data_IF_963037696698
#
_entry.id   IF_963037696698
#
_cell.length_a   1.000
_cell.length_b   1.000
_cell.length_c   1.000
_cell.angle_alpha   90.00
_cell.angle_beta   90.00
_cell.angle_gamma   90.00
#
_symmetry.space_group_name_H-M   'P 1'
#
loop_
_entity.id
_entity.type
_entity.pdbx_description
1 polymer ?
#
# COMPACT_ATOMS: atom_id res chain seq x y z
N UNK A 1 24.30 33.82 15.13
CA UNK A 1 24.65 33.01 14.02
C UNK A 1 23.97 31.76 14.66
N UNK A 2 22.89 31.20 14.64
CA UNK A 2 22.40 29.80 14.03
C UNK A 2 23.55 28.85 13.56
N UNK A 3 23.51 27.51 13.82
CA UNK A 3 24.68 27.12 12.85
C UNK A 3 23.17 25.83 12.13
N UNK A 4 23.00 25.58 10.84
CA UNK A 4 22.22 25.15 10.77
C UNK A 4 22.68 24.14 9.73
N UNK A 5 21.80 22.89 9.38
CA UNK A 5 22.20 21.75 8.35
C UNK A 5 21.33 21.74 7.25
N UNK A 6 21.83 22.11 6.05
CA UNK A 6 21.34 21.29 4.49
C UNK A 6 21.80 20.24 4.31
N UNK A 7 20.91 19.32 3.49
CA UNK A 7 20.87 18.56 3.06
C UNK A 7 20.32 18.84 1.35
N UNK A 8 21.42 18.27 0.39
CA UNK A 8 21.45 18.63 -0.58
C UNK A 8 20.59 18.00 -1.42
N UNK A 9 20.19 18.28 -3.26
CA UNK A 9 19.38 17.08 -3.61
C UNK A 9 20.28 15.79 -3.84
N UNK A 10 21.70 16.20 -3.90
CA UNK A 10 22.57 15.28 -4.19
C UNK A 10 23.04 14.19 -2.86
N UNK A 11 22.32 14.26 -1.59
CA UNK A 11 22.43 13.30 -0.53
C UNK A 11 23.42 14.20 0.34
N UNK A 12 24.36 14.67 -0.06
CA UNK A 12 25.24 15.51 1.05
C UNK A 12 24.88 16.15 2.18
N UNK A 13 25.28 16.82 3.22
CA UNK A 13 24.67 17.76 4.44
C UNK A 13 26.07 19.13 4.53
N UNK A 14 25.90 19.87 4.51
CA UNK A 14 26.73 21.35 4.43
C UNK A 14 25.74 21.65 5.78
N UNK A 15 27.25 22.23 6.54
CA UNK A 15 26.56 23.48 7.39
C UNK A 15 27.05 24.71 7.07
N UNK A 16 25.77 25.18 7.43
CA UNK A 16 25.67 26.66 7.40
C UNK A 16 25.54 27.74 8.12
N UNK A 17 25.89 28.83 8.44
CA UNK A 17 25.82 29.69 9.58
C UNK A 17 25.04 31.08 8.63
N UNK A 18 23.44 31.31 9.12
CA UNK A 18 22.88 31.89 8.27
C UNK A 18 22.15 33.10 10.05
N UNK A 19 22.35 34.42 9.12
CA UNK A 19 21.55 35.30 10.13
C UNK A 19 19.99 34.53 10.25
N UNK A 20 19.13 34.56 11.59
CA UNK A 20 17.85 34.53 11.59
C UNK A 20 16.92 35.44 10.77
N UNK A 21 17.33 36.60 9.88
CA UNK A 21 16.78 37.87 9.32
C UNK A 21 16.75 37.00 7.72
N UNK A 22 17.79 36.11 7.90
CA UNK A 22 18.07 35.57 6.10
C UNK A 22 16.61 35.29 5.50
N UNK A 23 16.83 35.06 4.17
CA UNK A 23 15.35 34.32 3.52
C UNK A 23 15.52 33.67 3.24
N UNK A 24 14.73 32.43 2.91
CA UNK A 24 14.95 31.13 2.01
C UNK A 24 15.37 30.71 1.08
N UNK A 25 15.15 31.88 0.20
CA UNK A 25 15.95 32.47 -1.18
C UNK A 25 17.16 32.54 -1.43
N UNK A 26 17.22 33.67 -0.03
CA UNK A 26 19.34 33.39 0.02
C UNK A 26 19.73 32.28 0.00
N UNK A 27 19.68 31.81 1.40
CA UNK A 27 19.85 30.24 1.47
C UNK A 27 20.09 29.48 0.13
N UNK A 28 18.69 29.35 -0.38
CA UNK A 28 19.12 28.48 -1.69
C UNK A 28 20.06 29.07 -2.60
N UNK A 29 20.15 30.29 -3.24
CA UNK A 29 20.72 30.49 -3.85
C UNK A 29 22.14 30.63 -3.90
N UNK A 30 22.83 30.86 -1.97
CA UNK A 30 24.04 30.07 -1.56
C UNK A 30 24.30 28.84 -2.23
N UNK A 31 23.42 27.85 -2.23
CA UNK A 31 23.27 26.39 -2.23
C UNK A 31 23.56 25.60 -3.99
N UNK A 32 23.90 26.81 -4.80
CA UNK A 32 23.60 26.45 -5.93
C UNK A 32 22.38 25.53 -6.65
N UNK A 33 21.29 25.40 -5.67
CA UNK A 33 20.25 24.50 -5.97
C UNK A 33 18.82 25.40 -5.78
N UNK A 34 18.99 26.55 -7.30
CA UNK A 34 18.12 27.73 -6.96
C UNK A 34 16.67 27.02 -7.14
N UNK A 35 16.43 25.71 -8.26
CA UNK A 35 15.65 25.12 -8.44
C UNK A 35 14.73 24.40 -7.44
N UNK A 36 15.45 23.62 -6.23
CA UNK A 36 14.88 23.38 -5.41
C UNK A 36 13.85 23.91 -4.51
N UNK A 37 12.88 22.98 -4.12
CA UNK A 37 12.19 23.06 -2.82
C UNK A 37 12.93 22.99 -1.68
N UNK A 38 12.50 24.31 -0.25
CA UNK A 38 13.23 23.89 0.69
C UNK A 38 12.24 23.48 1.50
N UNK A 39 12.37 22.44 2.14
CA UNK A 39 11.49 21.50 3.33
C UNK A 39 12.09 21.83 4.87
N UNK A 40 11.04 21.83 5.51
CA UNK A 40 11.25 21.79 7.11
C UNK A 40 10.21 21.33 7.89
N UNK A 41 9.98 20.29 8.72
CA UNK A 41 9.55 19.55 9.37
C UNK A 41 8.22 18.92 8.74
N UNK A 42 8.59 18.64 7.53
CA UNK A 42 7.31 18.32 6.35
C UNK A 42 6.84 19.41 5.61
N UNK A 43 6.86 20.43 5.91
CA UNK A 43 6.59 21.94 5.14
C UNK A 43 7.31 22.67 4.26
N UNK A 44 6.56 22.44 3.30
CA UNK A 44 7.47 23.30 1.99
C UNK A 44 7.03 24.82 2.68
N UNK A 45 8.70 25.19 2.30
CA UNK A 45 9.01 26.77 2.58
C UNK A 45 9.05 27.42 1.58
N UNK A 46 8.21 28.65 1.81
CA UNK A 46 8.24 29.79 0.31
C UNK A 46 10.09 30.93 0.85
N UNK A 47 9.57 31.69 -0.65
CA UNK A 47 11.67 31.80 -1.08
C UNK A 47 11.72 33.27 0.34
N UNK A 48 10.31 33.96 0.33
CA UNK A 48 10.30 35.28 0.82
C UNK A 48 10.08 34.97 2.19
N UNK A 49 9.89 33.67 3.14
CA UNK A 49 9.70 33.86 4.71
C UNK A 49 11.73 33.45 4.84
N UNK A 50 11.20 34.42 6.35
CA UNK A 50 12.50 34.47 6.76
C UNK A 50 13.02 33.26 7.70
N UNK A 51 13.96 32.88 8.17
CA UNK A 51 14.54 31.79 8.99
C UNK A 51 14.37 31.71 10.55
N UNK A 52 13.86 33.14 10.91
CA UNK A 52 12.82 33.12 11.97
C UNK A 52 11.12 32.53 12.26
N UNK A 53 10.88 33.46 11.17
CA UNK A 53 9.53 32.65 11.02
C UNK A 53 8.72 31.13 10.12
N UNK A 54 9.93 30.52 9.74
CA UNK A 54 9.68 29.15 9.85
C UNK A 54 10.40 28.53 10.94
N UNK A 55 10.85 29.01 12.14
CA UNK A 55 11.23 27.87 13.19
C UNK A 55 12.55 27.66 12.88
N UNK A 56 13.21 27.73 12.21
CA UNK A 56 14.73 27.53 12.31
C UNK A 56 15.32 27.82 12.85
N UNK A 57 16.18 26.76 13.99
CA UNK A 57 16.89 27.07 15.12
C UNK A 57 18.02 26.56 15.09
N UNK A 58 19.25 26.57 16.11
CA UNK A 58 20.23 25.67 15.51
C UNK A 58 19.90 24.29 16.19
N UNK A 59 21.37 24.01 15.04
CA UNK A 59 21.11 22.56 14.74
C UNK A 59 20.21 21.84 14.03
N UNK A 60 19.27 22.84 13.66
CA UNK A 60 18.32 22.67 12.28
C UNK A 60 18.55 21.90 11.15
N UNK A 61 17.92 21.19 10.35
CA UNK A 61 17.89 20.63 9.10
C UNK A 61 17.26 20.83 8.08
N UNK A 62 17.14 21.34 7.24
CA UNK A 62 16.51 22.05 5.86
C UNK A 62 16.81 20.80 4.81
N UNK A 63 16.25 20.67 4.28
CA UNK A 63 16.08 19.57 3.01
C UNK A 63 15.89 20.18 2.05
N UNK A 64 16.62 20.20 0.94
CA UNK A 64 16.89 20.77 -0.45
C UNK A 64 16.38 19.98 -1.32
N UNK A 65 14.89 19.56 -2.07
CA UNK A 65 14.38 18.69 -2.63
C UNK A 65 14.38 19.32 -4.11
N UNK A 66 14.64 18.31 -5.27
CA UNK A 66 14.69 18.79 -6.57
C UNK A 66 12.87 18.89 -6.98
N UNK A 67 12.61 19.94 -6.87
CA UNK A 67 11.48 20.43 -7.90
C UNK A 67 11.17 19.58 -9.44
N UNK A 68 10.92 18.05 -9.08
CA UNK A 68 10.81 17.30 -10.53
C UNK A 68 9.67 17.72 -11.37
N UNK A 69 9.98 18.40 -12.56
CA UNK A 69 8.49 18.14 -13.52
C UNK A 69 7.46 17.62 -13.07
N UNK A 70 6.79 16.96 -12.35
CA UNK A 70 5.34 16.16 -12.70
C UNK A 70 5.85 14.24 -12.73
N UNK A 71 6.02 14.03 -12.05
CA UNK A 71 6.38 12.41 -12.53
C UNK A 71 4.91 12.01 -11.66
N UNK A 72 4.10 12.13 -12.06
CA UNK A 72 2.27 11.99 -11.30
C UNK A 72 1.84 11.24 -12.40
N UNK A 73 1.67 10.17 -12.03
CA UNK A 73 0.74 8.95 -12.83
C UNK A 73 0.48 9.14 -14.29
N UNK A 74 1.76 8.36 -14.80
CA UNK A 74 1.61 8.03 -16.19
C UNK A 74 1.83 8.96 -17.39
N UNK A 75 2.04 8.42 -18.63
CA UNK A 75 2.85 8.81 -20.16
C UNK A 75 1.06 9.53 -20.82
N UNK A 76 1.46 10.10 -21.25
CA UNK A 76 -0.19 10.88 -22.12
C UNK A 76 -1.38 9.66 -22.63
N UNK A 77 0.02 8.89 -23.21
CA UNK A 77 -0.41 7.46 -24.52
C UNK A 77 -1.56 6.86 -23.41
N UNK A 78 -1.30 6.57 -21.99
CA UNK A 78 -1.89 5.52 -21.01
C UNK A 78 -3.52 6.38 -20.25
N UNK A 79 -3.80 7.50 -20.50
CA UNK A 79 -4.79 8.25 -19.73
C UNK A 79 -4.57 8.79 -18.26
N UNK A 80 -5.11 9.89 -17.88
CA UNK A 80 -5.63 9.57 -16.58
C UNK A 80 -6.47 8.93 -15.80
N UNK A 81 -6.26 7.22 -16.38
CA UNK A 81 -7.29 6.48 -16.15
C UNK A 81 -6.92 5.07 -15.55
N UNK A 82 -5.94 4.71 -14.38
CA UNK A 82 -5.43 3.09 -14.39
C UNK A 82 -5.73 3.05 -12.69
N UNK A 83 -6.76 3.77 -11.89
CA UNK A 83 -6.70 3.68 -10.60
C UNK A 83 -7.51 2.13 -10.78
N UNK A 84 -6.78 0.93 -9.88
CA UNK A 84 -7.63 -0.84 -10.38
C UNK A 84 -8.99 -0.23 -10.15
N UNK A 85 -10.16 -0.71 -11.06
CA UNK A 85 -11.49 -0.30 -11.13
C UNK A 85 -11.90 -1.36 -9.58
N UNK A 86 -11.40 -2.57 -9.70
CA UNK A 86 -11.50 -3.46 -8.20
C UNK A 86 -10.76 -3.19 -7.15
N UNK A 87 -11.07 -3.65 -6.17
CA UNK A 87 -11.01 -3.75 -4.34
C UNK A 87 -11.28 -5.28 -3.82
N UNK A 88 -10.32 -5.24 -2.68
CA UNK A 88 -10.88 -5.90 -1.53
C UNK A 88 -12.15 -5.60 -1.56
N UNK A 89 -13.18 -6.70 -1.22
CA UNK A 89 -14.95 -6.65 -0.73
C UNK A 89 -14.64 -6.34 0.74
N UNK A 90 -15.25 -5.56 1.50
CA UNK A 90 -15.01 -5.53 3.16
C UNK A 90 -15.84 -6.96 3.49
N UNK A 91 -17.45 -7.64 2.75
CA UNK A 91 -17.80 -8.88 3.24
C UNK A 91 -17.22 -9.93 3.02
N UNK A 92 -16.21 -10.50 1.61
CA UNK A 92 -15.75 -11.58 1.31
C UNK A 92 -14.22 -11.54 0.60
N UNK A 93 -13.46 -10.72 1.23
CA UNK A 93 -12.21 -9.95 1.33
C UNK A 93 -12.28 -11.17 -0.41
N UNK A 94 -12.70 -11.02 -1.09
CA UNK A 94 -12.60 -11.12 -2.61
C UNK A 94 -12.21 -9.61 -3.33
N UNK A 95 -11.20 -9.45 -4.23
CA UNK A 95 -10.60 -8.53 -5.39
C UNK A 95 -12.07 -8.07 -6.39
N UNK A 96 -13.17 -8.33 -6.01
CA UNK A 96 -14.49 -8.19 -6.42
C UNK A 96 -15.56 -7.04 -6.47
N UNK A 97 -14.92 -5.96 -5.11
CA UNK A 97 -15.58 -4.77 -5.07
C UNK A 97 -15.12 -3.62 -6.37
N UNK A 98 -16.19 -3.25 -7.02
CA UNK A 98 -16.06 -2.17 -7.91
C UNK A 98 -15.95 -0.89 -7.64
N UNK A 99 -14.94 -0.27 -7.09
CA UNK A 99 -15.02 1.14 -6.40
C UNK A 99 -15.84 2.22 -7.02
N UNK A 100 -16.18 2.53 -8.62
CA UNK A 100 -16.80 3.59 -8.55
C UNK A 100 -18.46 2.97 -8.79
N UNK A 101 -19.03 1.65 -8.61
CA UNK A 101 -20.17 1.31 -8.64
C UNK A 101 -20.51 0.92 -7.06
N UNK A 102 -19.48 0.94 -6.51
CA UNK A 102 -19.76 0.62 -4.74
C UNK A 102 -20.07 -0.85 -4.79
N UNK A 103 -20.47 -1.67 -5.77
CA UNK A 103 -20.48 -2.52 -5.63
C UNK A 103 -19.70 -3.86 -5.79
N UNK A 104 -19.83 -5.30 -5.03
CA UNK A 104 -18.83 -6.49 -5.32
C UNK A 104 -20.23 -7.75 -6.36
N UNK A 105 -18.98 -7.70 -7.28
CA UNK A 105 -19.69 -8.26 -8.27
C UNK A 105 -19.95 -10.08 -6.95
N UNK A 106 -19.05 -10.79 -6.56
CA UNK A 106 -18.75 -11.97 -6.29
C UNK A 106 -20.08 -11.71 -4.93
N UNK A 107 -20.35 -10.85 -4.10
CA UNK A 107 -21.58 -10.99 -2.87
C UNK A 107 -22.68 -10.32 -3.07
N UNK A 108 -22.16 -9.04 -3.67
CA UNK A 108 -23.60 -8.16 -3.93
C UNK A 108 -23.29 -7.53 -2.96
N UNK A 109 -22.71 -7.22 -2.21
CA UNK A 109 -22.68 -6.02 -0.99
C UNK A 109 -22.47 -4.49 -1.52
N UNK A 110 -23.14 -3.61 -1.48
CA UNK A 110 -23.62 -3.35 -0.18
C UNK A 110 -25.29 -4.41 0.15
N UNK A 111 -25.49 -4.77 -0.53
CA UNK A 111 -27.04 -5.45 -0.25
C UNK A 111 -27.17 -6.70 0.68
N UNK A 112 -28.11 -6.38 1.70
CA UNK A 112 -27.54 -7.27 2.62
C UNK A 112 -27.64 -8.46 2.82
N UNK A 113 -28.16 -9.31 1.68
CA UNK A 113 -28.28 -10.68 1.16
C UNK A 113 -27.50 -10.86 0.19
N UNK A 114 -26.86 -11.74 0.40
CA UNK A 114 -25.30 -12.45 -0.72
C UNK A 114 -26.03 -12.92 -1.81
N UNK A 115 -25.42 -12.47 -2.99
CA UNK A 115 -25.74 -13.10 -4.23
C UNK A 115 -25.99 -14.12 -4.84
N UNK A 116 -26.99 -14.83 -5.02
CA UNK A 116 -27.41 -16.18 -5.16
C UNK A 116 -27.88 -16.41 -6.79
N UNK A 117 -27.01 -17.34 -7.61
CA UNK A 117 -27.29 -17.91 -8.81
C UNK A 117 -27.77 -18.93 -9.02
N UNK A 118 -28.88 -19.01 -9.35
CA UNK A 118 -29.33 -20.63 -9.26
C UNK A 118 -29.46 -21.57 -10.51
N UNK A 119 -28.41 -20.94 -11.71
CA UNK A 119 -27.93 -21.57 -12.79
C UNK A 119 -26.66 -22.00 -12.25
N UNK A 120 -26.02 -21.42 -11.64
CA UNK A 120 -24.31 -21.14 -11.34
C UNK A 120 -23.93 -22.56 -10.43
N UNK A 121 -24.42 -23.96 -10.54
CA UNK A 121 -23.52 -24.48 -10.19
C UNK A 121 -21.83 -24.41 -9.64
N UNK A 122 -21.03 -23.98 -10.44
CA UNK A 122 -19.71 -23.98 -10.16
C UNK A 122 -19.72 -22.37 -8.85
N UNK A 123 -20.47 -21.46 -8.97
CA UNK A 123 -20.56 -20.49 -8.18
C UNK A 123 -21.29 -21.34 -6.73
N UNK A 124 -22.25 -22.05 -6.86
CA UNK A 124 -22.39 -22.59 -5.40
C UNK A 124 -21.49 -23.96 -5.08
N UNK A 125 -20.65 -24.32 -5.58
CA UNK A 125 -19.60 -25.17 -5.09
C UNK A 125 -19.13 -24.23 -4.52
N UNK A 126 -18.43 -22.76 -4.86
CA UNK A 126 -17.53 -22.24 -4.53
C UNK A 126 -17.24 -21.71 -2.94
N UNK A 127 -19.00 -21.70 -1.87
CA UNK A 127 -19.19 -21.56 -1.38
C UNK A 127 -19.85 -22.63 -0.17
N UNK A 128 -19.89 -24.07 -0.83
CA UNK A 128 -20.24 -25.08 -0.16
C UNK A 128 -18.86 -25.00 0.90
N UNK A 129 -19.41 -26.02 2.30
CA UNK A 129 -18.33 -26.45 2.99
C UNK A 129 -17.26 -27.40 2.54
N UNK A 130 -16.27 -27.18 2.74
CA UNK A 130 -15.35 -28.42 1.99
C UNK A 130 -14.64 -27.56 0.90
N UNK A 131 -14.74 -26.88 0.30
CA UNK A 131 -14.55 -26.30 -0.62
C UNK A 131 -13.48 -24.78 -0.41
N UNK A 132 -12.50 -24.86 -1.48
CA UNK A 132 -11.76 -22.89 -1.28
C UNK A 132 -11.42 -23.04 0.25
N UNK A 133 -11.47 -22.09 1.06
CA UNK A 133 -11.34 -21.42 2.51
C UNK A 133 -11.74 -22.53 3.16
N UNK A 134 -12.49 -23.56 2.90
CA UNK A 134 -12.77 -24.37 4.16
C UNK A 134 -12.37 -25.67 3.96
N UNK A 135 -11.58 -25.69 2.99
CA UNK A 135 -10.74 -27.63 2.51
C UNK A 135 -10.16 -27.94 3.69
N UNK A 136 -10.14 -27.45 4.75
CA UNK A 136 -9.67 -27.78 6.10
C UNK A 136 -10.91 -29.00 6.50
N UNK A 137 -12.20 -28.85 6.40
CA UNK A 137 -13.47 -29.53 6.40
C UNK A 137 -13.35 -30.67 6.06
N UNK A 138 -12.72 -30.48 5.06
CA UNK A 138 -12.80 -31.99 4.26
C UNK A 138 -12.20 -32.97 5.25
N UNK A 139 -11.18 -32.77 6.21
CA UNK A 139 -10.30 -33.66 6.33
C UNK A 139 -10.49 -33.81 8.17
N UNK A 140 -11.60 -32.89 8.45
CA UNK A 140 -11.49 -32.60 9.71
C UNK A 140 -12.27 -34.03 10.40
N UNK A 141 -13.20 -34.46 9.31
CA UNK A 141 -14.14 -35.72 10.19
C UNK A 141 -12.66 -36.94 10.14
N UNK A 142 -11.49 -36.85 9.44
CA UNK A 142 -10.68 -38.08 9.45
C UNK A 142 -9.73 -37.49 10.21
N UNK A 143 -9.44 -36.09 10.75
CA UNK A 143 -8.12 -35.93 11.38
C UNK A 143 -8.77 -36.30 13.38
N UNK A 144 -10.02 -35.53 13.36
CA UNK A 144 -10.97 -36.08 14.89
C UNK A 144 -10.94 -37.52 15.05
N UNK A 145 -11.12 -39.15 14.17
CA UNK A 145 -11.57 -40.05 14.21
C UNK A 145 -9.86 -40.54 14.72
N UNK A 146 -8.57 -39.78 14.17
CA UNK A 146 -7.03 -39.95 14.54
C UNK A 146 -6.80 -39.60 16.11
N UNK A 147 -7.36 -38.68 16.37
CA UNK A 147 -7.43 -37.96 17.62
C UNK A 147 -6.39 -36.73 17.56
N UNK A 148 -6.70 -36.02 16.28
CA UNK A 148 -5.78 -34.72 16.10
C UNK A 148 -4.24 -35.08 15.89
N UNK A 149 -3.78 -36.99 15.80
CA UNK A 149 -2.51 -36.93 15.69
C UNK A 149 -1.76 -36.49 14.59
N UNK A 150 -0.74 -35.53 14.69
CA UNK A 150 -0.25 -35.28 13.38
C UNK A 150 1.65 -36.44 13.03
N UNK A 151 1.78 -36.45 12.10
CA UNK A 151 3.38 -37.31 11.65
C UNK A 151 3.10 -38.19 11.37
N UNK A 152 1.87 -39.17 11.66
CA UNK A 152 1.78 -40.90 10.98
C UNK A 152 1.40 -40.98 9.88
N UNK A 153 1.69 -41.59 9.06
CA UNK A 153 1.18 -42.20 7.28
C UNK A 153 0.90 -43.71 7.49
N UNK A 154 -0.82 -43.52 7.03
CA UNK A 154 -1.90 -44.16 7.56
C UNK A 154 -0.96 -45.77 6.27
N UNK A 155 -1.40 -46.89 6.64
CA UNK A 155 -0.79 -47.57 6.01
C UNK A 155 -1.76 -47.96 4.53
N UNK A 156 -0.59 -48.37 3.62
CA UNK A 156 -0.95 -48.10 1.96
C UNK A 156 -2.37 -49.58 2.21
N UNK A 157 -3.49 -49.09 1.29
CA UNK A 157 -4.55 -49.75 1.35
C UNK A 157 -4.05 -50.79 0.51
N UNK A 158 -4.48 -52.35 0.77
CA UNK A 158 -4.62 -53.51 0.00
C UNK A 158 -5.32 -53.26 -0.93
N UNK A 159 -5.10 -53.26 -2.30
CA UNK A 159 -6.18 -53.70 -3.73
C UNK A 159 -6.49 -55.04 -3.32
N UNK A 160 -7.48 -55.21 -3.24
CA UNK A 160 -8.43 -56.40 -3.10
C UNK A 160 -7.68 -57.21 -4.23
N UNK A 161 -7.47 -58.27 -4.30
CA UNK A 161 -7.07 -59.32 -5.57
C UNK A 161 -8.36 -59.84 -6.35
N UNK A 162 -8.41 -59.40 -7.36
CA UNK A 162 -9.17 -59.96 -8.45
C UNK A 162 -10.05 -61.32 -8.31
N UNK A 163 -11.43 -61.04 -7.68
CA UNK A 163 -11.85 -62.56 -8.02
C UNK A 163 -11.90 -62.78 -9.62
N UNK A 164 -11.50 -63.66 -9.75
CA UNK A 164 -11.86 -64.73 -10.97
C UNK A 164 -13.41 -65.61 -10.89
#
# INVERSE_FOLDING_TARGET
MPQLFARTAGGETVLLDVDASATVGEIKAGLADSGAAAVFSGVSLEDTATVRECGLGEGSTLHLLPLLPGGGDGTPAMGKRHKKTHGLCPRCGKRSFHYQKKRCAACGYPSARLRHYNWSKKAKRRKAPGTGRMRYLKTMPRRFKHGFREGTAPPPRKKGTEKQ
#
